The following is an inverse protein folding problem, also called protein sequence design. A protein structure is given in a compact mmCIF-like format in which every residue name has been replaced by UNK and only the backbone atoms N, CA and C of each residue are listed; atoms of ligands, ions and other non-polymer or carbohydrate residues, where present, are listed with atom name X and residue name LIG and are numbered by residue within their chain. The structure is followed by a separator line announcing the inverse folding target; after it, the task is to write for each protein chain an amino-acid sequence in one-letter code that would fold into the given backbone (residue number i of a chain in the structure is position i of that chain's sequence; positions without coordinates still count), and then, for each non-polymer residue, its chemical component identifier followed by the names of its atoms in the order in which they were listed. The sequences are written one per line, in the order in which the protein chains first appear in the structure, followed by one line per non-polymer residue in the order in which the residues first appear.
data_IF_924316593537
#
_entry.id   IF_924316593537
#
_cell.length_a   1.000
_cell.length_b   1.000
_cell.length_c   1.000
_cell.angle_alpha   90.00
_cell.angle_beta   90.00
_cell.angle_gamma   90.00
#
_symmetry.space_group_name_H-M   'P 1'
#
loop_
_entity.id
_entity.type
_entity.pdbx_description
1 polymer ?
#
# COMPACT_ATOMS: atom_id res chain seq x y z
N UNK A 1 -0.62 -14.38 9.51
CA UNK A 1 -1.10 -14.62 8.03
C UNK A 1 -2.11 -13.37 7.62
N UNK A 2 -1.11 -12.80 6.66
CA UNK A 2 -2.14 -11.53 5.97
C UNK A 2 -3.25 -12.01 4.66
N UNK A 3 -4.31 -11.43 4.35
CA UNK A 3 -5.63 -11.71 4.11
C UNK A 3 -4.78 -12.42 2.75
N UNK A 4 -3.82 -11.94 1.91
CA UNK A 4 -3.30 -12.30 0.98
C UNK A 4 -3.11 -13.72 0.41
N UNK A 5 -1.81 -14.22 1.34
CA UNK A 5 -1.60 -15.48 1.37
C UNK A 5 -2.57 -16.48 1.96
N UNK A 6 -4.39 -15.77 2.84
CA UNK A 6 -5.36 -16.88 2.59
C UNK A 6 -5.94 -17.01 1.76
N UNK A 7 -6.46 -15.52 0.47
CA UNK A 7 -6.90 -15.56 -0.42
C UNK A 7 -6.05 -16.78 -1.52
N UNK A 8 -4.61 -16.44 -1.73
CA UNK A 8 -3.91 -17.43 -2.56
C UNK A 8 -3.98 -18.66 -2.51
N UNK A 9 -4.21 -19.24 -0.53
CA UNK A 9 -4.42 -20.50 -0.02
C UNK A 9 -5.65 -21.22 -1.16
N UNK A 10 -6.91 -20.29 -0.68
CA UNK A 10 -8.45 -20.37 -0.80
C UNK A 10 -8.17 -20.63 -2.88
N UNK A 11 -7.44 -19.46 -3.36
CA UNK A 11 -7.85 -20.06 -4.88
C UNK A 11 -6.54 -20.61 -5.18
N UNK A 12 -5.82 -21.28 -4.49
CA UNK A 12 -5.02 -22.31 -5.07
C UNK A 12 -5.30 -23.39 -6.28
N UNK A 13 -4.79 -23.06 -7.37
CA UNK A 13 -4.72 -23.65 -8.47
C UNK A 13 -6.28 -23.24 -9.43
N UNK A 14 -6.73 -22.36 -8.83
CA UNK A 14 -8.35 -21.67 -9.84
C UNK A 14 -7.38 -20.20 -10.57
N UNK A 15 -6.64 -19.27 -9.62
CA UNK A 15 -6.08 -17.94 -10.21
C UNK A 15 -4.97 -17.83 -9.59
N UNK A 16 -4.04 -17.45 -10.76
CA UNK A 16 -2.61 -16.57 -9.80
C UNK A 16 -2.98 -15.16 -9.27
N UNK A 17 -2.31 -15.10 -7.73
CA UNK A 17 -2.22 -13.98 -7.33
C UNK A 17 -1.15 -12.99 -7.47
N UNK A 18 -0.84 -12.03 -7.98
CA UNK A 18 0.99 -11.17 -8.02
C UNK A 18 0.17 -10.31 -6.87
N UNK A 19 0.92 -10.20 -5.92
CA UNK A 19 1.32 -9.05 -4.98
C UNK A 19 2.20 -8.32 -5.36
N UNK A 20 1.90 -6.96 -5.44
CA UNK A 20 2.30 -5.94 -5.26
C UNK A 20 2.03 -4.77 -4.47
N UNK A 21 2.15 -5.23 -2.92
CA UNK A 21 1.82 -4.31 -1.95
C UNK A 21 3.58 -4.00 -1.51
N UNK A 22 4.00 -2.88 -0.73
CA UNK A 22 4.54 -2.40 -0.52
C UNK A 22 4.76 -1.49 1.04
N UNK A 23 5.17 -2.35 2.10
CA UNK A 23 4.65 -1.93 3.47
C UNK A 23 5.01 0.02 3.38
N UNK A 24 4.64 0.81 4.34
CA UNK A 24 4.49 2.20 4.03
C UNK A 24 4.59 3.15 2.90
N UNK A 25 3.87 2.18 1.67
CA UNK A 25 3.82 3.32 0.87
C UNK A 25 2.67 4.17 0.82
N UNK A 26 2.39 4.99 0.75
CA UNK A 26 0.61 6.19 0.51
C UNK A 26 0.66 5.97 -1.34
N UNK A 27 -0.49 6.38 -1.56
CA UNK A 27 -0.72 6.63 -3.18
C UNK A 27 0.24 7.63 -4.26
N UNK A 28 1.10 8.50 -3.51
CA UNK A 28 2.10 9.15 -3.90
C UNK A 28 3.38 8.59 -4.43
N UNK A 29 4.08 7.82 -3.60
CA UNK A 29 5.19 7.20 -3.57
C UNK A 29 4.75 5.62 -3.99
N UNK A 30 3.56 4.90 -4.34
CA UNK A 30 3.17 3.91 -5.16
C UNK A 30 2.78 4.27 -6.93
N UNK A 31 2.59 5.73 -6.59
CA UNK A 31 2.31 6.14 -8.22
C UNK A 31 3.81 6.43 -8.39
N UNK A 32 4.74 7.17 -8.05
CA UNK A 32 6.25 7.21 -8.59
C UNK A 32 7.18 6.05 -8.90
N UNK A 33 6.76 5.10 -8.04
CA UNK A 33 7.75 4.06 -8.00
C UNK A 33 7.22 2.82 -8.74
N UNK A 34 6.19 2.37 -8.20
CA UNK A 34 5.35 1.07 -8.12
C UNK A 34 4.45 0.84 -9.90
N UNK A 35 3.66 2.31 -9.79
CA UNK A 35 3.05 2.30 -10.97
C UNK A 35 4.25 2.03 -12.35
N UNK A 36 5.34 2.24 -12.46
CA UNK A 36 6.19 1.94 -13.91
C UNK A 36 6.34 0.94 -13.74
N UNK A 37 6.78 0.10 -12.93
CA UNK A 37 6.99 -1.12 -12.90
C UNK A 37 6.13 -2.10 -13.64
N UNK A 38 4.96 -2.06 -12.61
CA UNK A 38 3.62 -2.95 -13.03
C UNK A 38 2.96 -2.01 -14.32
N UNK A 39 3.05 -1.14 -14.86
CA UNK A 39 2.72 -0.52 -16.19
C UNK A 39 3.64 -1.12 -17.19
N UNK A 40 4.55 -1.65 -17.24
CA UNK A 40 5.82 -2.28 -17.95
C UNK A 40 5.00 -3.62 -18.12
N UNK A 41 5.13 -4.08 -16.74
CA UNK A 41 5.07 -5.28 -16.33
C UNK A 41 3.64 -6.28 -17.87
N UNK A 42 2.48 -5.08 -17.51
CA UNK A 42 1.10 -5.80 -17.73
C UNK A 42 1.29 -5.22 -19.73
N UNK A 43 1.97 -3.62 -19.96
CA UNK A 43 2.20 -3.87 -21.54
C UNK A 43 2.59 -4.73 -22.27
N UNK A 44 3.96 -5.03 -21.62
CA UNK A 44 4.59 -5.90 -22.18
C UNK A 44 4.20 -7.36 -22.41
N UNK A 45 3.07 -7.62 -21.48
CA UNK A 45 2.27 -8.84 -21.81
C UNK A 45 2.78 -10.21 -20.85
N UNK A 46 3.66 -9.52 -19.96
CA UNK A 46 4.52 -10.68 -18.75
C UNK A 46 3.05 -10.53 -17.70
N UNK A 47 1.87 -9.84 -17.51
CA UNK A 47 0.58 -10.41 -16.57
C UNK A 47 -0.06 -9.81 -17.60
N UNK A 48 -1.76 -10.22 -17.26
CA UNK A 48 -2.66 -10.15 -18.16
C UNK A 48 -4.37 -10.12 -16.97
N UNK A 49 -3.99 -9.45 -16.07
CA UNK A 49 -4.98 -9.04 -14.75
C UNK A 49 -6.89 -9.28 -15.41
N UNK A 50 -7.47 -9.96 -14.80
CA UNK A 50 -8.82 -10.17 -14.82
C UNK A 50 -9.40 -9.29 -13.54
N UNK A 51 -8.93 -8.86 -12.67
CA UNK A 51 -8.94 -8.18 -11.34
C UNK A 51 -7.66 -7.40 -11.13
N UNK A 52 -8.18 -6.46 -10.37
CA UNK A 52 -7.33 -5.42 -10.01
C UNK A 52 -7.78 -4.51 -8.38
N UNK A 53 -6.72 -4.84 -7.63
CA UNK A 53 -7.38 -4.52 -5.68
C UNK A 53 -6.50 -3.18 -5.63
N UNK A 54 -6.87 -2.25 -5.72
CA UNK A 54 -6.53 -0.88 -5.17
C UNK A 54 -6.81 -0.75 -3.38
N UNK A 55 -5.93 -1.08 -2.70
CA UNK A 55 -5.86 -1.29 -1.58
C UNK A 55 -5.28 0.15 -0.55
N UNK A 56 -5.01 1.16 -1.01
CA UNK A 56 -4.03 2.43 -0.55
C UNK A 56 -5.15 3.62 0.62
N UNK A 57 -4.00 4.42 1.34
CA UNK A 57 -4.73 5.30 2.04
C UNK A 57 -4.80 5.28 3.21
N UNK A 58 -4.18 4.32 4.21
CA UNK A 58 -4.14 3.91 5.93
C UNK A 58 -2.41 5.37 5.78
N UNK A 59 -1.53 5.26 5.01
CA UNK A 59 -0.32 5.66 5.23
C UNK A 59 -0.50 7.13 4.71
N UNK A 60 -1.33 7.62 4.04
CA UNK A 60 -1.63 9.19 3.15
C UNK A 60 -2.63 9.51 4.65
N UNK A 61 -3.36 8.61 5.38
CA UNK A 61 -3.47 9.44 6.51
C UNK A 61 -2.68 9.56 7.49
N UNK A 62 -1.54 9.52 7.62
CA UNK A 62 -0.56 10.26 8.77
C UNK A 62 -0.94 11.35 9.08
N UNK A 63 -0.49 12.00 10.13
CA UNK A 63 -0.57 13.47 10.68
C UNK A 63 0.41 13.84 10.21
N UNK A 64 0.07 15.08 9.57
CA UNK A 64 0.98 16.27 9.27
C UNK A 64 2.08 16.52 10.44
N UNK A 65 2.19 16.45 11.55
CA UNK A 65 2.76 16.83 12.92
C UNK A 65 2.85 15.54 13.51
N UNK A 66 2.62 14.56 12.79
CA UNK A 66 2.98 13.10 13.51
C UNK A 66 4.74 12.74 13.37
N UNK A 67 4.73 10.95 14.04
CA UNK A 67 6.11 10.56 14.38
C UNK A 67 6.15 10.08 12.47
N UNK A 68 5.09 9.97 11.99
CA UNK A 68 5.06 9.01 10.42
C UNK A 68 4.62 10.53 9.21
N UNK A 69 5.16 11.95 9.97
CA UNK A 69 4.52 12.81 8.77
C UNK A 69 4.93 12.96 8.00
N UNK A 70 6.07 12.08 7.15
CA UNK A 70 6.33 11.90 5.34
C UNK A 70 5.46 11.16 4.94
N UNK A 71 4.72 10.71 5.55
CA UNK A 71 3.35 9.59 5.11
C UNK A 71 2.26 10.36 4.53
N UNK A 72 2.19 11.92 5.43
CA UNK A 72 0.92 12.60 4.78
C UNK A 72 0.93 12.64 3.78
N UNK A 73 -0.47 12.51 3.01
CA UNK A 73 -1.27 13.13 1.62
C UNK A 73 -2.21 13.73 1.92
N UNK A 74 -2.18 15.10 1.45
CA UNK A 74 -3.39 16.31 1.82
C UNK A 74 -4.58 15.81 1.15
N UNK A 75 -6.02 15.82 1.85
CA UNK A 75 -6.83 14.88 1.19
C UNK A 75 -7.25 15.37 -0.60
N UNK A 76 -6.94 16.04 -0.98
CA UNK A 76 -7.22 16.50 -2.45
C UNK A 76 -5.93 16.09 -3.38
N UNK A 77 -4.72 16.02 -2.81
CA UNK A 77 -3.72 14.96 -3.69
C UNK A 77 -3.70 13.26 -3.36
N UNK A 78 -4.69 12.73 -2.57
CA UNK A 78 -4.97 11.53 -2.27
C UNK A 78 -6.25 11.37 -3.13
N UNK A 79 -7.46 11.94 -3.08
CA UNK A 79 -8.37 11.70 -4.16
C UNK A 79 -7.65 11.65 -5.69
N UNK A 80 -6.54 13.08 -6.06
CA UNK A 80 -6.11 12.78 -7.26
C UNK A 80 -5.69 11.57 -7.69
N UNK A 81 -4.73 11.19 -6.54
CA UNK A 81 -3.78 10.07 -6.81
C UNK A 81 -4.69 8.42 -7.00
N UNK A 82 -5.61 8.76 -6.47
CA UNK A 82 -6.50 7.47 -6.65
C UNK A 82 -7.66 7.70 -7.99
N UNK A 83 -7.39 8.64 -8.36
CA UNK A 83 -8.34 9.00 -9.69
C UNK A 83 -7.78 8.54 -10.82
N UNK A 84 -5.93 8.59 -10.76
CA UNK A 84 -4.92 8.74 -11.64
C UNK A 84 -4.47 7.04 -11.53
N UNK A 85 -4.19 5.96 -10.29
CA UNK A 85 -4.41 5.09 -10.66
C UNK A 85 -5.00 4.03 -11.32
N UNK A 86 -6.61 4.72 -10.88
CA UNK A 86 -7.72 3.88 -11.84
C UNK A 86 -7.75 4.25 -13.37
N UNK A 87 -7.28 5.33 -13.47
CA UNK A 87 -7.59 5.56 -15.36
C UNK A 87 -6.26 4.87 -15.93
N UNK A 88 -4.94 4.62 -14.95
CA UNK A 88 -3.83 3.95 -15.43
C UNK A 88 -4.43 2.74 -15.71
N UNK A 89 -4.79 1.85 -14.38
CA UNK A 89 -5.20 0.66 -14.81
C UNK A 89 -6.00 0.34 -15.83
N UNK A 90 -7.37 1.11 -16.04
CA UNK A 90 -8.32 1.04 -17.15
C UNK A 90 -7.69 1.26 -18.76
N UNK A 91 -6.53 2.16 -18.76
CA UNK A 91 -5.88 2.04 -19.97
C UNK A 91 -4.87 0.61 -20.72
N UNK A 92 -4.22 0.74 -18.96
CA UNK A 92 -3.73 -0.69 -19.56
C UNK A 92 -4.07 -2.27 -19.81
N UNK A 93 -5.13 -1.77 -18.82
CA UNK A 93 -5.75 -3.63 -18.28
C UNK A 93 -7.46 -2.85 -18.74
N UNK A 94 -7.90 -2.59 -19.75
CA UNK A 94 -9.27 -2.69 -20.23
C UNK A 94 -10.51 -3.79 -19.69
N UNK A 95 -9.81 -4.82 -19.68
CA UNK A 95 -11.02 -6.01 -19.43
C UNK A 95 -10.68 -6.43 -17.90
N UNK A 96 -10.17 -5.60 -17.24
CA UNK A 96 -9.50 -6.30 -15.73
C UNK A 96 -10.88 -5.73 -14.93
N UNK A 97 -11.36 -6.26 -13.96
CA UNK A 97 -12.23 -5.36 -13.04
C UNK A 97 -11.46 -4.68 -12.14
N UNK A 98 -11.98 -3.20 -11.58
CA UNK A 98 -11.17 -2.22 -10.58
C UNK A 98 -11.62 -2.45 -8.94
N UNK A 99 -11.32 -3.19 -8.33
CA UNK A 99 -11.50 -3.00 -6.47
C UNK A 99 -11.01 -2.24 -6.00
N UNK A 100 -12.35 -0.98 -5.64
CA UNK A 100 -11.37 -0.10 -4.27
C UNK A 100 -11.68 -0.35 -3.11
N UNK A 101 -10.85 -0.60 -2.41
CA UNK A 101 -10.97 -0.96 -0.87
C UNK A 101 -10.11 0.24 -0.22
N UNK A 102 -11.44 0.64 0.22
CA UNK A 102 -10.94 1.63 1.63
C UNK A 102 -10.05 1.47 2.50
N UNK A 103 -8.79 2.37 2.78
CA UNK A 103 -7.91 2.43 4.33
C UNK A 103 -9.37 2.12 5.22
N UNK A 104 -8.97 1.44 6.12
CA UNK A 104 -10.00 1.60 7.72
C UNK A 104 -9.70 2.65 8.08
N UNK A 105 -11.08 2.90 9.45
CA UNK A 105 -10.74 4.50 9.75
C UNK A 105 -9.98 4.94 10.55
N UNK A 106 -10.08 6.20 10.08
CA UNK A 106 -8.30 6.78 10.44
C UNK A 106 -9.14 7.96 12.17
N UNK A 107 -9.16 7.57 12.62
CA UNK A 107 -9.36 8.71 13.89
C UNK A 107 -7.82 9.14 14.43
N UNK A 108 -8.16 10.67 14.23
CA UNK A 108 -6.98 11.46 14.19
C UNK A 108 -6.66 11.83 15.91
N UNK A 109 -7.42 11.68 16.49
CA UNK A 109 -7.24 12.27 17.97
C UNK A 109 -6.70 10.56 18.59
N UNK A 110 -7.28 9.23 18.02
CA UNK A 110 -6.29 8.25 18.84
C UNK A 110 -4.65 7.91 18.03
N UNK A 111 -4.93 8.38 16.99
CA UNK A 111 -3.08 8.83 16.16
C UNK A 111 -2.49 9.63 17.19
N UNK A 112 -3.00 10.91 17.56
CA UNK A 112 -2.26 11.85 18.58
C UNK A 112 -2.11 11.18 19.64
N UNK A 113 -2.87 10.21 20.17
CA UNK A 113 -2.94 9.82 22.06
C UNK A 113 -1.45 8.69 21.77
N UNK A 114 -1.57 7.63 20.82
CA UNK A 114 -0.36 7.12 20.77
C UNK A 114 0.19 7.47 20.23
N UNK A 115 0.62 8.49 19.61
CA UNK A 115 2.00 9.11 19.10
C UNK A 115 2.87 9.56 19.96
N UNK A 116 2.36 9.90 21.25
CA UNK A 116 2.25 10.90 22.38
C UNK A 116 2.89 10.09 23.38
N UNK A 117 2.12 8.61 23.14
CA UNK A 117 2.68 7.56 23.96
C UNK A 117 3.90 7.01 23.97
N UNK A 118 4.19 7.24 22.27
CA UNK A 118 5.52 6.42 21.96
C UNK A 118 6.63 7.58 22.07
N UNK A 119 6.72 8.78 22.92
CA UNK A 119 7.84 9.28 23.14
C UNK A 119 8.51 8.78 24.17
N UNK A 120 9.00 7.93 24.34
CA UNK A 120 10.07 7.43 24.89
C UNK A 120 11.45 6.96 23.98
N UNK A 121 12.22 7.25 24.77
CA UNK A 121 13.76 7.63 24.07
C UNK A 121 14.13 6.80 22.15
N UNK A 122 13.94 7.17 21.35
CA UNK A 122 14.12 6.99 19.91
C UNK A 122 15.39 5.82 20.38
N UNK A 123 14.61 4.80 20.03
CA UNK A 123 16.05 3.61 19.40
C UNK A 123 16.79 4.06 18.22
N UNK A 124 17.70 4.28 18.43
CA UNK A 124 18.58 3.89 17.54
C UNK A 124 18.74 3.42 16.33
N UNK A 125 18.23 3.87 15.05
CA UNK A 125 18.04 2.81 13.90
C UNK A 125 19.03 1.94 13.51
N UNK A 126 20.33 2.27 13.68
CA UNK A 126 21.34 1.06 13.54
C UNK A 126 21.66 0.19 14.88
N UNK A 127 20.13 -0.32 15.49
CA UNK A 127 20.31 -1.21 16.67
C UNK A 127 19.48 -2.44 16.06
N UNK A 128 18.27 -2.07 15.45
CA UNK A 128 17.46 -2.95 15.11
C UNK A 128 17.54 -4.07 13.84
N UNK A 129 18.98 -5.20 14.16
CA UNK A 129 19.22 -6.13 12.76
C UNK A 129 19.76 -7.30 13.57
N UNK A 130 20.17 -7.69 14.34
CA UNK A 130 20.81 -8.82 14.01
C UNK A 130 19.49 -10.41 14.98
N UNK A 131 19.07 -10.58 13.35
CA UNK A 131 18.64 -12.24 13.31
C UNK A 131 19.62 -13.58 13.97
N UNK A 132 19.27 -13.58 15.25
CA UNK A 132 19.84 -14.66 15.97
C UNK A 132 19.84 -16.02 15.01
N UNK A 133 20.78 -16.68 14.90
CA UNK A 133 20.34 -18.09 14.17
C UNK A 133 19.96 -19.19 15.15
N UNK A 134 19.18 -19.66 15.05
CA UNK A 134 18.64 -20.86 15.21
C UNK A 134 19.49 -22.27 15.20
N UNK A 135 19.83 -22.67 16.56
CA UNK A 135 19.72 -24.28 16.51
C UNK A 135 19.24 -24.69 17.28
#
# INVERSE_FOLDING_TARGET
MGWLNRLESDCARSIDIVSRGLSGYNTKWYLKYAMPVIHDEITSGNYKPSLVTIWLGANDAALPDGSMSEQHVPIAAYQNNLAKLVQIFKAIAPDAGILLVTPPHVDDEVQKTSAKTEEGPRKDPRKVWYLAPTK
#
